data_IF_275895242998
#
_entry.id   IF_275895242998
#
_cell.length_a   1.000
_cell.length_b   1.000
_cell.length_c   1.000
_cell.angle_alpha   90.00
_cell.angle_beta   90.00
_cell.angle_gamma   90.00
#
_symmetry.space_group_name_H-M   'P 1'
#
loop_
_entity.id
_entity.type
_entity.pdbx_description
1 polymer ?
#
# COMPACT_ATOMS: atom_id res chain seq x y z
N UNK A 1 -9.90 -7.91 14.95
CA UNK A 1 -10.23 -7.13 15.80
C UNK A 1 -9.20 -5.84 14.80
N UNK A 2 -8.16 -6.43 14.84
CA UNK A 2 -7.24 -5.49 13.93
C UNK A 2 -7.74 -5.11 12.88
N UNK A 3 -8.03 -5.56 11.84
CA UNK A 3 -8.71 -5.34 10.67
C UNK A 3 -9.30 -4.36 10.75
N UNK A 4 -10.83 -4.18 11.65
CA UNK A 4 -12.27 -3.32 11.30
C UNK A 4 -11.80 -2.34 12.47
N UNK A 5 -10.44 -2.33 13.76
CA UNK A 5 -9.62 -1.13 14.31
C UNK A 5 -8.99 -0.44 13.34
N UNK A 6 -8.20 -1.06 12.64
CA UNK A 6 -7.45 0.05 11.32
C UNK A 6 -8.18 0.62 9.99
N UNK A 7 -9.62 0.12 9.88
CA UNK A 7 -10.61 0.27 8.93
C UNK A 7 -11.51 1.40 9.55
N UNK A 8 -11.95 1.39 11.01
CA UNK A 8 -12.14 2.59 11.62
C UNK A 8 -11.41 3.49 11.76
N UNK A 9 -9.88 3.71 12.11
CA UNK A 9 -9.39 4.38 12.38
C UNK A 9 -8.51 5.15 10.98
N UNK A 10 -9.02 5.07 9.93
CA UNK A 10 -8.54 5.32 8.52
C UNK A 10 -9.99 6.01 7.88
N UNK A 11 -10.91 5.56 8.47
CA UNK A 11 -12.40 6.46 8.17
C UNK A 11 -12.69 7.74 8.88
N UNK A 12 -11.93 7.86 10.20
CA UNK A 12 -11.83 9.38 10.99
C UNK A 12 -11.55 10.15 10.11
N UNK A 13 -11.86 11.42 9.80
CA UNK A 13 -12.20 12.35 9.38
C UNK A 13 -10.80 13.27 8.95
N UNK A 14 -10.03 12.97 9.93
CA UNK A 14 -8.85 14.05 10.71
C UNK A 14 -7.94 13.40 9.91
N UNK A 15 -7.77 11.78 10.01
CA UNK A 15 -7.19 10.57 9.01
C UNK A 15 -6.78 10.88 7.90
N UNK A 16 -7.99 11.13 7.39
CA UNK A 16 -8.32 10.81 6.03
C UNK A 16 -7.99 12.55 5.84
N UNK A 17 -7.84 13.56 6.25
CA UNK A 17 -7.80 14.44 5.62
C UNK A 17 -6.06 15.21 5.65
N UNK A 18 -5.71 14.07 6.76
CA UNK A 18 -3.59 14.65 7.06
C UNK A 18 -3.26 13.60 5.60
N UNK A 19 -4.50 12.06 5.49
CA UNK A 19 -3.77 11.02 4.03
C UNK A 19 -3.99 11.96 2.77
N UNK A 20 -4.70 12.87 2.58
CA UNK A 20 -5.31 13.72 1.14
C UNK A 20 -4.02 14.95 1.17
N UNK A 21 -3.72 15.74 2.53
CA UNK A 21 -3.12 16.90 2.50
C UNK A 21 -1.43 16.46 2.48
N UNK A 22 -0.95 15.03 2.65
CA UNK A 22 -0.03 14.61 2.06
C UNK A 22 0.56 14.01 0.77
N UNK A 23 -0.51 13.92 0.33
CA UNK A 23 -1.14 13.28 -0.94
C UNK A 23 -0.97 11.91 -1.28
N UNK A 24 -1.05 11.16 -0.23
CA UNK A 24 -1.83 9.74 -0.16
C UNK A 24 -2.38 9.83 -1.07
N UNK A 25 -2.28 8.47 -2.40
CA UNK A 25 -3.76 8.18 -2.64
C UNK A 25 -4.35 7.04 -2.12
N UNK A 26 -6.24 6.30 -2.30
CA UNK A 26 -6.31 5.81 -1.33
C UNK A 26 -5.77 4.23 -1.51
N UNK A 27 -5.04 3.62 -0.22
CA UNK A 27 -4.72 2.70 0.11
C UNK A 27 -5.68 1.63 -0.07
N UNK A 28 -5.87 0.16 -1.02
CA UNK A 28 -6.55 -0.89 -0.70
C UNK A 28 -6.46 -1.54 0.69
N UNK A 29 -7.89 -1.34 1.08
CA UNK A 29 -8.55 -1.51 2.44
C UNK A 29 -8.98 -2.43 2.57
N UNK A 30 -8.75 -3.89 1.75
CA UNK A 30 -9.53 -5.19 1.87
C UNK A 30 -8.29 -5.95 1.74
N UNK A 31 -8.59 -7.37 2.38
CA UNK A 31 -7.14 -8.34 2.26
C UNK A 31 -7.21 -8.61 1.27
N UNK A 32 -8.02 -8.49 0.38
CA UNK A 32 -8.15 -9.06 -1.53
C UNK A 32 -7.52 -8.15 -1.93
N UNK A 33 -7.53 -6.80 -1.79
CA UNK A 33 -7.03 -5.48 -2.50
C UNK A 33 -5.29 -5.75 -2.13
N UNK A 34 -5.11 -5.78 -0.95
CA UNK A 34 -3.73 -5.53 -0.53
C UNK A 34 -2.94 -7.10 -1.19
N UNK A 35 -3.60 -7.56 -0.80
CA UNK A 35 -2.80 -9.26 -1.29
C UNK A 35 -2.11 -8.98 -2.76
N UNK A 36 -3.49 -8.79 -3.85
CA UNK A 36 -3.27 -8.23 -5.14
C UNK A 36 -1.92 -7.59 -5.40
N UNK A 37 -2.36 -6.10 -4.56
CA UNK A 37 -1.09 -4.89 -4.30
C UNK A 37 0.35 -5.62 -4.18
N UNK A 38 0.45 -6.12 -3.10
CA UNK A 38 1.84 -6.74 -2.70
C UNK A 38 2.16 -7.92 -3.91
N UNK A 39 1.72 -8.62 -4.48
CA UNK A 39 1.62 -9.59 -5.96
C UNK A 39 2.26 -8.28 -6.80
N UNK A 40 1.53 -7.57 -7.64
CA UNK A 40 2.05 -7.15 -8.04
C UNK A 40 3.18 -6.24 -8.06
N UNK A 41 3.50 -5.29 -6.85
CA UNK A 41 4.23 -4.35 -6.94
C UNK A 41 6.02 -5.82 -6.44
N UNK A 42 5.40 -6.85 -6.21
CA UNK A 42 6.68 -7.68 -6.20
C UNK A 42 6.91 -8.25 -7.59
N UNK A 43 6.22 -8.52 -8.51
CA UNK A 43 6.60 -8.69 -9.37
C UNK A 43 7.01 -7.72 -10.44
N UNK A 44 6.83 -6.44 -10.14
CA UNK A 44 7.35 -5.06 -10.79
C UNK A 44 8.74 -4.57 -10.65
N UNK A 45 9.21 -4.75 -9.17
CA UNK A 45 10.29 -4.36 -8.40
C UNK A 45 11.58 -5.74 -8.90
N UNK A 46 10.72 -7.16 -9.16
CA UNK A 46 11.49 -8.02 -9.50
C UNK A 46 11.74 -7.66 -10.48
N UNK A 47 10.37 -7.55 -11.78
CA UNK A 47 11.46 -7.24 -13.17
C UNK A 47 11.99 -6.33 -13.04
N UNK A 48 12.28 -5.03 -13.03
CA UNK A 48 13.24 -3.85 -13.03
C UNK A 48 14.40 -4.23 -12.15
N UNK A 49 14.96 -4.69 -11.00
CA UNK A 49 16.07 -5.67 -10.30
C UNK A 49 16.41 -6.19 -11.71
N UNK A 50 15.67 -7.64 -11.86
CA UNK A 50 16.24 -8.59 -12.69
C UNK A 50 16.62 -7.58 -14.06
N UNK A 51 15.87 -7.05 -14.71
CA UNK A 51 16.34 -6.01 -15.99
C UNK A 51 17.64 -4.81 -15.85
N UNK A 52 17.59 -4.09 -14.36
CA UNK A 52 18.85 -3.54 -14.49
C UNK A 52 19.96 -4.05 -13.81
N UNK A 53 19.89 -5.17 -13.47
CA UNK A 53 20.96 -6.13 -13.10
C UNK A 53 21.56 -5.05 -11.84
N UNK A 54 20.58 -4.64 -10.49
CA UNK A 54 21.02 -4.30 -9.54
C UNK A 54 21.15 -5.05 -8.08
N UNK A 55 21.69 -4.60 -7.46
CA UNK A 55 21.80 -5.55 -5.87
C UNK A 55 21.92 -4.68 -4.92
N UNK A 56 21.51 -4.95 -4.33
CA UNK A 56 21.78 -4.20 -2.79
C UNK A 56 22.39 -4.76 -1.76
N UNK A 57 23.60 -4.50 -2.55
CA UNK A 57 25.19 -5.31 -1.43
C UNK A 57 25.55 -3.80 -1.04
#
# INVERSE_FOLDING_TARGET
KIKRDIEKALAEPDVQEKFKSFGYEPFPTTREQFNQFVQSETRRFGDVIKKANVSLD
#
